data_IF_425177473569
#
_entry.id   IF_425177473569
#
_cell.length_a   1.000
_cell.length_b   1.000
_cell.length_c   1.000
_cell.angle_alpha   90.00
_cell.angle_beta   90.00
_cell.angle_gamma   90.00
#
_symmetry.space_group_name_H-M   'P 1'
#
loop_
_entity.id
_entity.type
_entity.pdbx_description
1 polymer ?
#
# COMPACT_ATOMS: atom_id res chain seq x y z
N UNK A 1 -25.01 -4.19 -32.43
CA UNK A 1 -24.20 -3.40 -31.33
C UNK A 1 -23.80 -3.63 -29.75
N UNK A 2 -25.37 -3.89 -28.99
CA UNK A 2 -25.49 -4.79 -27.72
C UNK A 2 -25.17 -6.01 -27.92
N UNK A 3 -24.84 -6.98 -28.86
CA UNK A 3 -24.90 -7.86 -29.15
C UNK A 3 -23.54 -8.35 -28.63
N UNK A 4 -22.25 -7.87 -28.67
CA UNK A 4 -21.06 -7.87 -28.23
C UNK A 4 -20.74 -7.97 -26.29
N UNK A 5 -21.95 -7.32 -25.96
CA UNK A 5 -22.01 -6.89 -24.63
C UNK A 5 -22.67 -8.09 -23.70
N UNK A 6 -23.61 -8.82 -24.74
CA UNK A 6 -24.59 -9.53 -24.31
C UNK A 6 -23.19 -11.25 -24.40
N UNK A 7 -22.62 -11.24 -25.60
CA UNK A 7 -22.14 -12.58 -25.88
C UNK A 7 -21.04 -12.51 -24.51
N UNK A 8 -20.57 -11.22 -24.07
CA UNK A 8 -19.18 -11.34 -23.02
C UNK A 8 -19.45 -10.57 -21.95
N UNK A 9 -20.79 -10.26 -21.35
CA UNK A 9 -21.18 -10.10 -20.11
C UNK A 9 -20.88 -10.84 -19.02
N UNK A 10 -20.25 -12.41 -19.79
CA UNK A 10 -19.81 -13.43 -18.24
C UNK A 10 -18.30 -12.68 -18.01
N UNK A 11 -17.59 -12.39 -19.06
CA UNK A 11 -16.18 -11.65 -18.69
C UNK A 11 -15.96 -10.36 -18.36
N UNK A 12 -17.15 -9.35 -18.56
CA UNK A 12 -17.31 -7.88 -17.76
C UNK A 12 -17.39 -8.44 -16.39
N UNK A 13 -18.18 -9.18 -15.72
CA UNK A 13 -18.23 -9.63 -14.50
C UNK A 13 -17.49 -9.70 -13.82
N UNK A 14 -16.55 -10.93 -14.57
CA UNK A 14 -15.25 -11.70 -14.00
C UNK A 14 -14.33 -10.61 -13.58
N UNK A 15 -14.03 -9.89 -14.89
CA UNK A 15 -12.99 -8.91 -15.21
C UNK A 15 -13.51 -7.70 -13.79
N UNK A 16 -14.49 -7.49 -13.62
CA UNK A 16 -15.04 -6.51 -12.34
C UNK A 16 -14.43 -6.87 -11.33
N UNK A 17 -14.75 -7.97 -10.78
CA UNK A 17 -14.32 -8.92 -9.64
C UNK A 17 -12.91 -8.86 -9.38
N UNK A 18 -12.31 -9.33 -10.40
CA UNK A 18 -11.18 -9.31 -10.66
C UNK A 18 -10.04 -7.91 -10.53
N UNK A 19 -10.94 -6.97 -11.03
CA UNK A 19 -10.52 -5.42 -11.21
C UNK A 19 -10.95 -5.06 -9.46
N UNK A 20 -11.59 -5.62 -8.88
CA UNK A 20 -12.12 -4.50 -7.93
C UNK A 20 -10.63 -5.28 -6.48
N UNK A 21 -10.99 -6.34 -6.85
CA UNK A 21 -9.65 -7.03 -5.78
C UNK A 21 -8.33 -6.75 -5.87
N UNK A 22 -7.84 -6.31 -7.20
CA UNK A 22 -6.68 -5.86 -7.62
C UNK A 22 -6.55 -4.04 -7.07
N UNK A 23 -7.51 -3.75 -7.43
CA UNK A 23 -7.80 -2.41 -6.55
C UNK A 23 -7.64 -2.06 -4.77
N UNK A 24 -8.41 -2.99 -4.21
CA UNK A 24 -8.52 -3.14 -2.92
C UNK A 24 -6.63 -3.34 -2.48
N UNK A 25 -6.24 -4.14 -3.18
CA UNK A 25 -4.68 -4.72 -3.06
C UNK A 25 -4.01 -3.42 -3.23
N UNK A 26 -4.52 -2.60 -4.24
CA UNK A 26 -3.16 -1.20 -4.52
C UNK A 26 -3.30 -0.20 -3.29
N UNK A 27 -5.10 -0.14 -2.38
CA UNK A 27 -5.04 1.54 -1.68
C UNK A 27 -4.56 0.48 -0.32
N UNK A 28 -5.05 -0.70 -0.46
CA UNK A 28 -4.06 -1.32 1.00
C UNK A 28 -2.96 -0.95 0.94
N UNK A 29 -1.57 -1.13 -0.07
CA UNK A 29 -0.49 -1.03 -0.01
C UNK A 29 -0.03 0.33 -0.24
N UNK A 30 -0.98 1.24 -0.51
CA UNK A 30 -0.35 2.56 -0.95
C UNK A 30 -0.92 3.24 0.79
N UNK A 31 -1.77 2.86 1.38
CA UNK A 31 -2.57 2.76 2.59
C UNK A 31 -1.31 2.73 3.47
N UNK A 32 -0.83 1.32 3.71
CA UNK A 32 0.38 1.02 4.65
C UNK A 32 1.80 1.48 4.27
N UNK A 33 1.75 2.42 2.85
CA UNK A 33 3.03 3.02 2.87
C UNK A 33 2.74 4.46 3.30
N UNK A 34 1.70 4.42 3.16
CA UNK A 34 1.62 6.10 3.24
C UNK A 34 1.57 6.10 5.44
N UNK A 35 1.22 5.31 5.87
CA UNK A 35 1.09 4.59 7.48
C UNK A 35 2.58 4.30 7.95
N UNK A 36 3.72 4.15 6.91
CA UNK A 36 5.16 4.18 7.49
C UNK A 36 5.56 2.71 7.91
N UNK A 37 4.75 1.85 7.32
CA UNK A 37 5.58 0.63 7.32
C UNK A 37 6.27 0.14 6.23
N UNK A 38 7.50 0.90 6.46
CA UNK A 38 8.57 0.75 5.85
C UNK A 38 9.19 -0.79 6.22
N UNK A 39 9.87 -1.32 5.26
CA UNK A 39 9.82 -2.79 5.42
C UNK A 39 10.61 -2.79 6.62
N UNK A 40 11.27 -2.52 7.55
CA UNK A 40 11.31 -3.00 9.03
C UNK A 40 10.10 -2.88 9.71
N UNK A 41 9.29 -4.17 9.95
CA UNK A 41 8.69 -4.45 10.88
C UNK A 41 8.75 -3.69 12.32
N UNK A 42 10.00 -3.12 12.40
CA UNK A 42 9.58 -2.35 14.26
C UNK A 42 9.72 -0.77 14.07
N UNK A 43 8.76 -0.47 14.85
CA UNK A 43 8.82 0.51 15.46
C UNK A 43 9.99 0.93 15.72
N UNK A 44 10.72 1.70 14.73
CA UNK A 44 12.02 2.56 14.88
C UNK A 44 11.92 3.69 16.15
N UNK A 45 10.96 3.92 16.83
CA UNK A 45 11.31 4.16 17.71
C UNK A 45 12.15 3.02 19.01
N UNK A 46 11.74 1.95 18.82
CA UNK A 46 11.94 1.16 19.81
C UNK A 46 13.33 0.25 19.12
N UNK A 47 13.90 0.44 17.70
CA UNK A 47 15.19 -0.78 16.64
C UNK A 47 16.48 -0.10 17.28
N UNK A 48 17.15 -1.13 18.07
CA UNK A 48 17.98 -1.15 18.77
C UNK A 48 19.35 -0.49 17.60
N UNK A 49 19.03 -0.68 16.01
CA UNK A 49 19.40 -0.17 15.17
C UNK A 49 19.41 1.33 14.71
N UNK A 50 18.44 2.00 15.40
CA UNK A 50 17.85 3.11 14.96
C UNK A 50 18.63 4.56 15.28
N UNK A 51 20.27 4.44 16.04
CA UNK A 51 21.20 5.12 16.06
C UNK A 51 22.06 5.56 14.51
N UNK A 52 21.79 4.29 13.82
CA UNK A 52 22.53 3.94 12.62
C UNK A 52 21.56 4.64 11.10
N UNK A 53 20.53 4.32 11.54
CA UNK A 53 19.11 4.68 10.50
C UNK A 53 19.17 6.25 10.52
N UNK A 54 19.26 6.85 11.71
CA UNK A 54 19.11 8.52 12.03
C UNK A 54 20.77 8.96 11.92
N UNK A 55 21.56 8.89 11.38
CA UNK A 55 23.08 9.18 12.24
C UNK A 55 22.86 10.91 11.55
N UNK A 56 21.98 11.48 10.89
CA UNK A 56 22.24 12.63 10.42
C UNK A 56 21.08 13.70 10.82
N UNK A 57 20.30 13.31 12.03
CA UNK A 57 19.18 14.36 12.59
C UNK A 57 20.07 15.49 13.81
N UNK A 58 20.04 16.67 13.57
CA UNK A 58 20.56 17.45 14.41
C UNK A 58 19.73 17.31 15.60
N UNK A 59 19.80 17.05 16.71
CA UNK A 59 19.50 17.06 17.99
C UNK A 59 18.82 18.43 18.27
N UNK A 60 17.73 18.65 17.60
CA UNK A 60 17.12 20.47 18.28
C UNK A 60 15.67 20.48 17.99
N UNK A 61 14.82 19.33 18.61
CA UNK A 61 13.25 19.63 18.93
C UNK A 61 13.30 19.06 20.21
N UNK A 62 13.84 18.97 21.29
CA UNK A 62 13.61 19.45 22.59
C UNK A 62 12.86 20.66 22.80
N UNK A 63 11.68 20.97 22.58
CA UNK A 63 10.50 22.09 22.99
C UNK A 63 9.47 21.55 22.36
#
# INVERSE_FOLDING_TARGET
MFSFLAANWGTLLIGLLVATAVVLILIKLFRDRKKGNSSCGCNCAQCPSSGMCHANQPENSRR
#
